data_IF_836271182735
#
_entry.id   IF_836271182735
#
_cell.length_a   1.000
_cell.length_b   1.000
_cell.length_c   1.000
_cell.angle_alpha   90.00
_cell.angle_beta   90.00
_cell.angle_gamma   90.00
#
_symmetry.space_group_name_H-M   'P 1'
#
loop_
_entity.id
_entity.type
_entity.pdbx_description
1 polymer ?
#
# COMPACT_ATOMS: atom_id res chain seq x y z
N UNK A 1 -18.29 0.60 -5.20
CA UNK A 1 -18.35 0.84 -6.60
C UNK A 1 -17.46 -0.75 -6.99
N UNK A 2 -17.71 -0.63 -8.72
CA UNK A 2 -17.31 -1.94 -9.39
C UNK A 2 -15.36 -1.65 -9.02
N UNK A 3 -14.56 -2.55 -9.11
CA UNK A 3 -12.83 -2.21 -8.85
C UNK A 3 -13.17 -2.73 -10.34
N UNK A 4 -11.79 -2.75 -10.57
CA UNK A 4 -10.53 -2.83 -11.58
C UNK A 4 -10.64 -4.57 -12.45
N UNK A 5 -11.04 -5.11 -11.49
CA UNK A 5 -11.57 -6.69 -12.32
C UNK A 5 -13.04 -7.19 -11.66
N UNK A 6 -13.77 -7.69 -12.89
CA UNK A 6 -14.67 -8.61 -12.67
C UNK A 6 -15.07 -8.88 -11.18
N UNK A 7 -16.02 -8.27 -10.53
CA UNK A 7 -16.56 -8.96 -9.25
C UNK A 7 -15.72 -8.30 -8.28
N UNK A 8 -14.37 -7.72 -7.88
CA UNK A 8 -14.14 -6.75 -6.93
C UNK A 8 -15.17 -5.53 -6.46
N UNK A 9 -15.12 -4.88 -5.16
CA UNK A 9 -15.92 -4.15 -4.44
C UNK A 9 -14.69 -3.21 -3.89
N UNK A 10 -14.73 -2.17 -4.42
CA UNK A 10 -14.28 -0.67 -4.10
C UNK A 10 -15.08 0.13 -2.95
N UNK A 11 -14.40 0.21 -1.73
CA UNK A 11 -14.80 1.09 -0.79
C UNK A 11 -13.62 2.48 -0.51
N UNK A 12 -13.84 3.64 -0.92
CA UNK A 12 -12.72 4.15 -0.51
C UNK A 12 -13.03 4.85 0.74
N UNK A 13 -11.98 5.13 1.14
CA UNK A 13 -11.54 5.15 2.96
C UNK A 13 -11.24 6.63 3.03
N UNK A 14 -11.41 7.28 4.64
CA UNK A 14 -10.60 8.32 4.32
C UNK A 14 -9.05 8.59 4.93
N UNK A 15 -8.55 9.52 4.98
CA UNK A 15 -7.13 9.80 4.51
C UNK A 15 -6.37 9.08 5.43
N UNK A 16 -5.58 8.47 5.60
CA UNK A 16 -4.56 8.07 6.70
C UNK A 16 -5.09 6.91 7.86
N UNK A 17 -6.45 6.20 8.10
CA UNK A 17 -6.68 5.38 8.88
C UNK A 17 -5.87 4.18 8.65
N UNK A 18 -5.81 4.08 10.64
CA UNK A 18 -4.68 3.04 11.03
C UNK A 18 -5.61 1.90 11.37
N UNK A 19 -6.34 0.84 10.15
CA UNK A 19 -7.37 0.30 10.12
C UNK A 19 -6.59 -1.05 11.16
N UNK A 20 -7.47 -1.56 12.16
CA UNK A 20 -7.49 -2.51 13.63
C UNK A 20 -7.97 -3.78 13.45
N UNK A 21 -9.09 -3.62 12.80
CA UNK A 21 -10.29 -4.45 12.05
C UNK A 21 -11.16 -4.12 11.20
N UNK A 22 -11.69 -4.97 10.85
CA UNK A 22 -12.83 -5.32 9.74
C UNK A 22 -13.89 -5.67 9.96
N UNK A 23 -15.14 -5.32 9.33
CA UNK A 23 -16.13 -6.26 9.67
C UNK A 23 -17.25 -6.23 8.54
N UNK A 24 -17.84 -6.80 8.03
CA UNK A 24 -19.14 -7.06 6.90
C UNK A 24 -20.05 -6.79 7.19
N UNK A 25 -20.57 -5.75 7.28
CA UNK A 25 -22.24 -6.19 7.19
C UNK A 25 -23.11 -6.43 5.57
N UNK A 26 -23.68 -8.20 5.98
CA UNK A 26 -24.43 -8.66 5.29
C UNK A 26 -25.55 -8.05 4.89
N UNK A 27 -26.23 -7.82 3.77
CA UNK A 27 -27.89 -7.40 4.25
C UNK A 27 -28.84 -8.93 3.94
N UNK A 28 -28.10 -9.87 3.08
CA UNK A 28 -28.67 -10.99 2.70
C UNK A 28 -28.78 -12.01 3.81
N UNK A 29 -30.25 -12.67 3.89
CA UNK A 29 -29.79 -13.99 4.77
C UNK A 29 -29.44 -15.43 4.63
N UNK A 30 -29.19 -16.16 5.07
CA UNK A 30 -28.58 -17.36 4.94
C UNK A 30 -27.44 -17.38 4.04
N UNK A 31 -26.49 -16.24 4.25
CA UNK A 31 -25.32 -16.29 3.48
C UNK A 31 -24.13 -16.59 3.90
N UNK A 32 -23.55 -16.96 2.99
CA UNK A 32 -21.92 -17.30 3.70
C UNK A 32 -21.31 -16.47 2.17
N UNK A 33 -20.01 -15.87 2.70
CA UNK A 33 -19.02 -14.57 1.94
C UNK A 33 -17.64 -14.80 2.30
N UNK A 34 -16.93 -16.08 1.98
CA UNK A 34 -15.42 -16.38 1.56
C UNK A 34 -14.85 -14.99 0.51
N UNK A 35 -13.93 -14.02 1.38
CA UNK A 35 -13.31 -13.20 1.07
C UNK A 35 -12.57 -12.55 1.20
N UNK A 36 -11.13 -11.96 0.33
CA UNK A 36 -10.06 -11.21 0.35
C UNK A 36 -10.22 -9.78 0.60
N UNK A 37 -9.88 -9.15 1.89
CA UNK A 37 -9.45 -7.87 1.35
C UNK A 37 -8.16 -7.71 1.51
N UNK A 38 -8.06 -6.24 0.32
CA UNK A 38 -6.90 -5.28 0.03
C UNK A 38 -6.40 -4.31 -0.64
N UNK A 39 -6.11 -3.98 -0.96
CA UNK A 39 -5.80 -2.74 -2.09
C UNK A 39 -5.23 -3.46 -3.47
N UNK A 40 -5.44 -2.41 -4.49
CA UNK A 40 -4.91 -2.35 -5.25
C UNK A 40 -3.38 -1.58 -4.81
N UNK A 41 -2.27 -2.26 -5.90
CA UNK A 41 -0.91 -1.19 -5.91
C UNK A 41 -0.35 -1.37 -7.11
N UNK A 42 0.30 -0.09 -7.62
CA UNK A 42 1.03 -0.17 -8.69
C UNK A 42 2.32 -0.98 -8.80
N UNK A 43 2.46 -1.92 -9.77
CA UNK A 43 3.90 -2.43 -9.59
C UNK A 43 4.29 -2.44 -10.97
N UNK A 44 5.50 -2.60 -11.40
CA UNK A 44 6.67 -2.90 -12.62
C UNK A 44 5.84 -3.79 -13.37
N UNK A 45 5.24 -3.87 -14.62
CA UNK A 45 4.72 -4.91 -15.45
C UNK A 45 5.89 -5.86 -16.38
N UNK A 46 5.31 -6.57 -16.11
CA UNK A 46 6.48 -7.70 -16.93
C UNK A 46 5.98 -7.77 -18.74
N UNK A 47 4.80 -7.45 -18.83
CA UNK A 47 4.40 -7.18 -20.46
C UNK A 47 5.50 -6.37 -21.09
N UNK A 48 6.16 -6.96 -22.19
CA UNK A 48 6.67 -6.19 -23.32
C UNK A 48 5.68 -5.05 -23.74
N UNK A 49 6.13 -3.53 -23.82
CA UNK A 49 5.05 -2.02 -23.81
C UNK A 49 4.02 -1.64 -22.77
N UNK A 50 4.16 -2.41 -21.31
CA UNK A 50 3.58 -1.79 -20.34
C UNK A 50 4.34 -1.49 -19.35
N UNK A 51 4.76 -0.12 -19.20
CA UNK A 51 6.04 -0.12 -18.07
C UNK A 51 5.22 -0.35 -16.29
N UNK A 52 3.99 0.00 -16.22
CA UNK A 52 3.35 -0.30 -14.85
C UNK A 52 2.18 -1.40 -15.30
N UNK A 53 1.90 -1.84 -14.06
CA UNK A 53 0.13 -2.73 -14.13
C UNK A 53 -0.29 -2.67 -12.47
N UNK A 54 -1.84 -2.55 -11.86
CA UNK A 54 -1.97 -2.37 -11.05
C UNK A 54 -2.58 -3.82 -10.75
N UNK A 55 -2.19 -3.95 -9.52
CA UNK A 55 -2.53 -5.45 -9.27
C UNK A 55 -3.16 -5.81 -7.79
N UNK A 56 -4.11 -6.56 -7.47
CA UNK A 56 -4.79 -6.61 -6.31
C UNK A 56 -3.91 -6.82 -5.32
N UNK A 57 -3.53 -6.57 -4.12
CA UNK A 57 -2.45 -7.26 -3.74
C UNK A 57 -3.18 -7.43 -1.90
N UNK A 58 -3.70 -8.72 -1.53
CA UNK A 58 -4.43 -9.32 -0.45
C UNK A 58 -3.43 -8.87 0.67
N UNK A 59 -4.37 -8.70 1.43
CA UNK A 59 -3.93 -8.25 2.54
C UNK A 59 -4.57 -9.02 4.01
N UNK A 60 -6.03 -9.10 4.00
CA UNK A 60 -6.49 -10.45 4.77
C UNK A 60 -7.62 -11.34 4.56
N UNK A 61 -7.92 -12.69 5.15
CA UNK A 61 -8.57 -13.56 3.70
C UNK A 61 -9.78 -13.40 5.55
N UNK A 62 -10.99 -13.92 5.18
CA UNK A 62 -11.64 -14.37 6.27
C UNK A 62 -13.20 -14.88 5.33
N UNK A 63 -13.75 -15.35 6.28
CA UNK A 63 -15.10 -16.03 5.76
C UNK A 63 -16.24 -14.83 6.34
N UNK A 64 -17.54 -14.24 6.05
CA UNK A 64 -18.05 -13.59 6.76
C UNK A 64 -19.52 -14.50 6.51
N UNK A 65 -20.67 -14.80 7.85
CA UNK A 65 -21.94 -15.15 7.30
C UNK A 65 -22.93 -14.02 8.14
N UNK A 66 -23.96 -14.42 7.52
CA UNK A 66 -25.38 -14.20 8.02
C UNK A 66 -26.41 -15.34 8.14
N UNK A 67 -26.25 -16.12 9.50
CA UNK A 67 -27.55 -17.56 8.93
C UNK A 67 -28.31 -17.27 9.73
N UNK A 68 -29.55 -17.36 10.50
CA UNK A 68 -30.60 -17.35 11.03
C UNK A 68 -31.19 -18.73 10.97
N UNK A 69 -30.90 -19.40 12.41
CA UNK A 69 -31.31 -20.52 12.14
C UNK A 69 -32.40 -20.42 14.31
N UNK A 70 -33.38 -21.25 13.52
CA UNK A 70 -34.24 -21.25 14.88
C UNK A 70 -35.12 -19.79 15.26
N UNK A 71 -35.28 -19.06 14.34
CA UNK A 71 -35.22 -17.69 14.16
C UNK A 71 -34.58 -16.87 15.29
N UNK A 72 -33.66 -17.34 15.41
CA UNK A 72 -32.15 -16.23 15.65
C UNK A 72 -31.35 -16.02 14.52
N UNK A 73 -31.00 -14.75 13.92
CA UNK A 73 -29.83 -14.73 13.38
C UNK A 73 -28.51 -14.16 14.04
N UNK A 74 -27.72 -15.39 13.41
CA UNK A 74 -26.26 -15.48 13.61
C UNK A 74 -25.28 -14.67 12.94
N UNK A 75 -24.51 -13.77 12.86
CA UNK A 75 -23.47 -13.39 12.17
C UNK A 75 -21.99 -12.97 12.24
N UNK A 76 -21.57 -13.04 11.93
CA UNK A 76 -19.39 -13.01 11.92
C UNK A 76 -19.34 -11.79 12.42
N UNK A 77 -18.46 -12.01 13.71
CA UNK A 77 -17.99 -10.40 14.01
C UNK A 77 -16.79 -9.70 13.82
N UNK A 78 -16.22 -8.84 13.86
CA UNK A 78 -15.53 -7.95 13.34
C UNK A 78 -13.94 -9.65 13.51
N UNK A 79 -13.02 -8.82 12.51
CA UNK A 79 -11.82 -9.83 12.07
C UNK A 79 -10.54 -9.00 12.42
N UNK A 80 -9.65 -9.15 13.31
CA UNK A 80 -8.50 -8.22 13.54
C UNK A 80 -7.82 -8.78 12.16
N UNK A 81 -7.06 -7.51 11.35
CA UNK A 81 -6.07 -7.29 10.71
C UNK A 81 -4.83 -6.81 11.08
N UNK A 82 -3.79 -7.84 11.18
CA UNK A 82 -2.30 -7.89 11.38
C UNK A 82 -1.31 -6.82 11.36
N UNK A 83 -1.11 -6.00 12.52
CA UNK A 83 -0.21 -4.90 12.38
C UNK A 83 0.56 -4.82 11.30
N UNK A 84 1.03 -3.70 10.99
CA UNK A 84 1.30 -3.11 9.50
C UNK A 84 0.64 -2.84 8.05
N UNK A 85 -0.46 -3.18 8.15
CA UNK A 85 -1.64 -2.70 7.36
C UNK A 85 -1.48 -1.46 7.04
N UNK A 86 -0.30 -0.74 6.45
CA UNK A 86 -0.22 0.68 6.03
C UNK A 86 -1.61 1.53 5.58
N UNK A 87 -1.58 2.79 5.95
CA UNK A 87 -2.42 3.60 5.42
C UNK A 87 -3.10 2.90 4.22
N UNK A 88 -4.59 2.96 3.71
CA UNK A 88 -5.20 2.86 2.53
C UNK A 88 -6.19 3.89 1.97
N UNK A 89 -5.90 4.34 1.39
CA UNK A 89 -7.31 5.08 0.97
C UNK A 89 -8.33 4.60 0.58
N UNK A 90 -8.27 3.16 -0.39
CA UNK A 90 -9.26 2.83 -0.89
C UNK A 90 -8.82 1.02 -0.55
N UNK A 91 -10.24 0.20 -0.04
CA UNK A 91 -10.07 -1.06 0.13
C UNK A 91 -10.87 -1.63 -0.83
N UNK A 92 -10.31 -2.66 -1.24
CA UNK A 92 -10.78 -3.58 -2.12
C UNK A 92 -11.46 -4.74 -1.40
N UNK A 93 -12.92 -5.41 -1.60
CA UNK A 93 -13.13 -6.53 -1.48
C UNK A 93 -13.00 -7.78 -2.54
N UNK A 94 -12.39 -8.49 -2.60
CA UNK A 94 -12.08 -9.76 -3.42
C UNK A 94 -13.10 -10.75 -3.05
N UNK A 95 -14.50 -11.12 -3.56
CA UNK A 95 -15.14 -12.55 -3.52
C UNK A 95 -14.35 -13.56 -3.73
N UNK A 96 -13.96 -14.83 -2.94
CA UNK A 96 -13.37 -15.61 -3.19
C UNK A 96 -14.02 -17.05 -3.96
N UNK A 97 -15.78 -16.59 -4.18
CA UNK A 97 -16.51 -17.55 -4.76
C UNK A 97 -17.23 -16.59 -5.97
N UNK A 98 -17.01 -17.06 -7.45
CA UNK A 98 -17.04 -16.47 -8.67
C UNK A 98 -18.41 -16.02 -8.93
N UNK A 99 -19.48 -16.67 -7.89
CA UNK A 99 -21.02 -16.60 -8.15
C UNK A 99 -21.50 -15.72 -7.05
N UNK A 100 -20.88 -15.17 -6.11
CA UNK A 100 -21.46 -14.17 -5.56
C UNK A 100 -21.68 -12.37 -6.08
N UNK A 101 -22.82 -12.27 -5.42
CA UNK A 101 -23.41 -10.99 -6.21
C UNK A 101 -23.74 -10.18 -5.02
N UNK A 102 -23.08 -10.29 -3.70
CA UNK A 102 -23.90 -9.74 -2.55
C UNK A 102 -22.88 -8.40 -2.78
N UNK A 103 -23.09 -7.69 -2.27
CA UNK A 103 -22.65 -5.87 -1.94
C UNK A 103 -22.65 -5.60 -0.99
N UNK A 104 -21.98 -6.29 0.31
CA UNK A 104 -21.74 -6.47 1.56
C UNK A 104 -21.20 -4.46 2.11
N UNK A 105 -21.84 -4.12 3.24
CA UNK A 105 -21.13 -2.63 3.86
C UNK A 105 -19.60 -3.00 4.62
N UNK A 106 -18.50 -2.30 4.12
CA UNK A 106 -17.02 -2.71 5.07
C UNK A 106 -17.17 -1.72 6.04
N UNK A 107 -17.55 -2.32 7.16
CA UNK A 107 -17.07 -1.94 8.73
C UNK A 107 -15.42 -1.68 8.64
N UNK A 108 -15.23 -0.45 8.92
CA UNK A 108 -13.67 -0.17 9.44
C UNK A 108 -13.74 0.47 10.73
N UNK A 109 -12.69 -0.66 11.66
CA UNK A 109 -12.53 0.02 12.94
C UNK A 109 -11.02 0.50 13.84
N UNK A 110 -10.64 1.41 14.35
CA UNK A 110 -9.49 1.85 14.54
C UNK A 110 -9.48 2.06 15.79
N UNK A 111 -8.02 2.40 16.60
CA UNK A 111 -7.87 3.53 17.52
C UNK A 111 -7.35 4.73 17.18
N UNK A 112 -7.94 5.84 17.56
CA UNK A 112 -7.23 7.22 17.23
C UNK A 112 -6.28 7.83 18.22
N UNK A 113 -5.07 8.49 17.22
CA UNK A 113 -4.53 9.08 18.40
C UNK A 113 -4.37 10.34 18.91
N UNK A 114 -4.09 10.22 19.80
CA UNK A 114 -3.79 11.77 20.27
C UNK A 114 -2.75 12.56 20.21
N UNK A 115 -3.04 13.56 19.61
CA UNK A 115 -1.56 13.97 20.16
C UNK A 115 -1.67 15.85 20.86
N UNK A 116 -0.17 15.51 21.69
CA UNK A 116 -0.17 16.68 23.05
C UNK A 116 0.90 17.55 22.17
N UNK A 117 1.42 18.82 22.44
CA UNK A 117 2.00 19.91 22.02
C UNK A 117 2.15 20.89 22.99
N UNK A 118 2.93 21.38 22.65
CA UNK A 118 3.46 22.74 23.89
C UNK A 118 2.96 23.57 22.85
N UNK A 119 1.97 24.60 23.18
CA UNK A 119 1.46 26.01 21.96
C UNK A 119 2.44 26.93 22.40
N UNK A 120 3.75 27.29 21.30
CA UNK A 120 4.75 28.23 21.58
C UNK A 120 4.97 29.24 20.47
N UNK A 121 5.14 30.35 20.43
CA UNK A 121 5.42 31.36 19.90
C UNK A 121 3.66 31.54 19.09
N UNK A 122 3.47 32.32 17.97
CA UNK A 122 2.47 33.39 17.39
C UNK A 122 1.66 31.98 16.79
N UNK A 123 0.32 32.10 17.26
CA UNK A 123 -0.36 31.01 16.23
C UNK A 123 -0.97 31.61 15.11
N UNK A 124 -1.31 30.84 13.80
CA UNK A 124 -1.61 29.50 13.40
C UNK A 124 -0.88 28.70 14.16
N UNK A 125 -0.88 27.31 14.29
CA UNK A 125 -0.06 26.26 14.28
C UNK A 125 -0.75 25.04 13.11
N UNK A 126 0.24 24.73 12.56
CA UNK A 126 -0.12 23.54 11.61
C UNK A 126 0.35 22.11 11.47
N UNK A 127 -0.19 21.37 11.52
CA UNK A 127 -0.05 19.67 11.49
C UNK A 127 -0.21 19.20 10.22
N UNK A 128 0.87 18.33 9.80
CA UNK A 128 1.29 17.88 8.54
C UNK A 128 1.23 16.76 8.65
N UNK A 129 0.63 15.41 7.84
CA UNK A 129 0.72 14.19 8.10
C UNK A 129 0.77 13.51 6.66
N UNK A 130 0.90 12.08 6.89
CA UNK A 130 1.14 11.32 5.76
C UNK A 130 2.38 10.78 4.81
N UNK A 131 3.22 11.70 5.45
CA UNK A 131 4.58 11.61 4.72
C UNK A 131 5.09 10.58 4.88
N UNK A 132 5.66 9.78 4.61
CA UNK A 132 6.16 8.55 4.68
C UNK A 132 7.73 8.22 5.08
N UNK A 133 8.58 9.09 4.67
CA UNK A 133 9.60 9.49 4.84
C UNK A 133 9.85 9.97 6.02
N UNK A 134 8.80 11.17 6.96
CA UNK A 134 9.01 11.45 7.47
C UNK A 134 10.03 11.29 8.99
N UNK A 135 10.90 12.41 9.35
CA UNK A 135 11.72 11.91 10.39
C UNK A 135 10.89 11.62 11.57
N UNK A 136 10.84 10.79 12.41
CA UNK A 136 10.11 10.71 14.19
C UNK A 136 11.07 11.70 14.83
N UNK A 137 9.98 13.32 14.93
CA UNK A 137 10.18 14.21 16.41
C UNK A 137 9.30 13.72 17.26
N UNK A 138 8.19 12.77 17.58
CA UNK A 138 7.75 12.45 18.59
C UNK A 138 8.68 12.76 20.22
N UNK A 139 7.89 12.56 20.98
CA UNK A 139 9.11 13.11 22.22
C UNK A 139 7.49 12.19 23.13
N UNK A 140 8.45 11.79 24.01
CA UNK A 140 7.56 11.18 25.20
C UNK A 140 6.99 11.58 25.94
N UNK A 141 5.64 11.19 26.56
CA UNK A 141 4.69 12.45 27.34
C UNK A 141 5.05 13.58 28.82
N UNK A 142 5.96 12.77 28.84
CA UNK A 142 6.96 13.08 30.22
C UNK A 142 7.63 14.10 30.05
N UNK A 143 8.54 14.64 28.52
CA UNK A 143 9.05 15.68 27.94
C UNK A 143 8.67 16.66 27.49
N UNK A 144 7.03 16.74 27.37
CA UNK A 144 6.39 17.79 26.90
C UNK A 144 5.62 18.13 28.50
N UNK A 145 4.77 17.03 29.11
CA UNK A 145 3.84 17.51 29.83
C UNK A 145 4.51 16.78 31.42
N UNK A 146 5.57 16.86 31.84
CA UNK A 146 6.28 16.38 32.88
C UNK A 146 5.38 16.44 34.01
N UNK A 147 4.58 15.29 34.92
CA UNK A 147 3.93 15.02 36.32
C UNK A 147 2.26 15.32 35.91
N UNK A 148 1.84 15.27 34.82
CA UNK A 148 0.74 15.68 34.61
C UNK A 148 0.31 14.14 34.50
N UNK A 149 -0.92 13.81 35.08
CA UNK A 149 -1.85 13.03 34.89
C UNK A 149 -2.99 12.68 33.53
N UNK A 150 -3.36 11.40 33.50
CA UNK A 150 -4.01 10.95 32.33
C UNK A 150 -5.67 11.86 32.85
N UNK A 151 -6.24 12.69 33.71
CA UNK A 151 -6.98 12.87 34.47
C UNK A 151 -6.70 14.30 34.06
N UNK A 152 -5.84 15.05 34.23
CA UNK A 152 -5.01 16.32 33.94
C UNK A 152 -5.43 17.00 31.89
N UNK A 153 -4.91 16.00 31.76
CA UNK A 153 -4.73 16.33 30.21
C UNK A 153 -5.44 16.16 29.56
N UNK A 154 -7.19 15.42 30.10
CA UNK A 154 -8.22 15.57 29.53
C UNK A 154 -8.70 16.82 29.86
N UNK A 155 -8.54 17.67 30.80
CA UNK A 155 -9.25 18.61 31.27
C UNK A 155 -8.26 20.37 30.27
N UNK A 156 -6.93 19.30 29.59
CA UNK A 156 -6.16 20.41 29.36
C UNK A 156 -7.25 21.37 27.58
N UNK A 157 -6.84 22.43 27.32
CA UNK A 157 -7.70 23.51 25.75
C UNK A 157 -8.08 22.28 25.22
N UNK A 158 -8.47 22.21 24.28
CA UNK A 158 -8.66 20.78 23.15
C UNK A 158 -8.05 22.15 21.89
N UNK A 159 -7.06 22.15 21.42
CA UNK A 159 -6.92 22.55 19.90
C UNK A 159 -8.04 22.48 18.84
N UNK A 160 -8.72 23.30 18.54
CA UNK A 160 -9.70 23.11 17.67
C UNK A 160 -8.92 22.78 16.07
N UNK A 161 -9.41 21.96 15.53
CA UNK A 161 -8.51 21.89 14.21
C UNK A 161 -9.41 22.89 12.88
N UNK A 162 -8.61 23.62 12.14
CA UNK A 162 -9.25 23.80 10.82
C UNK A 162 -9.43 22.97 9.45
N UNK A 163 -9.83 23.71 8.41
CA UNK A 163 -10.42 22.91 7.16
C UNK A 163 -8.96 21.77 7.21
N UNK A 164 -9.19 20.80 6.79
CA UNK A 164 -8.16 20.28 5.97
C UNK A 164 -7.38 20.71 4.63
N UNK A 165 -6.34 20.62 4.50
CA UNK A 165 -5.47 21.55 3.72
C UNK A 165 -4.94 20.48 3.56
N UNK A 166 -5.43 19.80 1.64
CA UNK A 166 -4.54 18.74 0.96
C UNK A 166 -3.39 19.48 0.50
N UNK A 167 -2.19 19.15 0.92
CA UNK A 167 -1.02 19.73 0.20
C UNK A 167 -0.89 19.52 -0.71
N UNK A 168 -0.66 20.11 -1.94
CA UNK A 168 -0.21 19.90 -3.33
C UNK A 168 1.34 19.16 -3.40
N UNK A 169 1.21 18.31 -3.76
CA UNK A 169 2.48 17.96 -4.32
C UNK A 169 2.39 18.13 -5.68
N UNK A 170 3.12 19.46 -5.78
CA UNK A 170 3.31 19.81 -7.57
C UNK A 170 3.95 18.81 -8.28
N UNK A 171 3.66 17.36 -8.66
CA UNK A 171 3.95 17.18 -9.09
C UNK A 171 3.59 15.56 -8.88
N UNK A 172 3.15 15.24 -10.68
CA UNK A 172 2.74 14.10 -10.88
C UNK A 172 4.47 13.11 -10.52
N UNK A 173 4.72 12.80 -9.61
CA UNK A 173 6.15 12.14 -8.92
C UNK A 173 5.57 10.95 -10.07
N UNK A 174 6.50 10.50 -10.42
CA UNK A 174 6.88 9.26 -11.49
C UNK A 174 6.18 7.92 -10.32
N UNK A 175 5.34 7.63 -10.61
CA UNK A 175 5.44 6.15 -9.05
C UNK A 175 6.36 5.63 -8.81
N UNK A 176 6.56 5.38 -7.57
CA UNK A 176 7.77 4.39 -7.35
C UNK A 176 7.75 2.98 -8.10
N UNK A 177 6.82 2.57 -8.63
CA UNK A 177 6.66 1.51 -9.57
C UNK A 177 7.32 1.71 -10.70
N UNK A 178 6.99 2.62 -11.49
CA UNK A 178 7.29 3.53 -12.82
C UNK A 178 8.74 3.47 -12.68
N UNK A 179 9.40 4.30 -11.32
CA UNK A 179 10.64 4.46 -11.40
C UNK A 179 11.83 2.94 -11.30
N UNK A 180 10.98 2.28 -10.49
CA UNK A 180 11.20 0.94 -10.19
C UNK A 180 11.43 0.14 -11.50
N UNK A 181 10.86 0.35 -12.23
CA UNK A 181 10.62 -0.05 -13.82
C UNK A 181 11.58 0.61 -14.63
N UNK A 182 12.00 1.67 -14.71
CA UNK A 182 12.94 2.80 -15.25
C UNK A 182 14.20 2.57 -14.56
N UNK A 183 14.59 2.07 -13.75
CA UNK A 183 15.66 1.73 -13.02
C UNK A 183 16.24 0.01 -13.53
N UNK A 184 15.16 -0.74 -13.61
CA UNK A 184 14.92 -1.80 -13.69
C UNK A 184 15.51 -2.38 -15.00
N UNK A 185 15.14 -1.64 -16.22
CA UNK A 185 15.99 -1.54 -17.71
C UNK A 185 17.05 -0.93 -17.66
N UNK A 186 16.93 0.02 -17.23
CA UNK A 186 18.33 0.46 -17.34
C UNK A 186 19.78 -0.76 -16.69
N UNK A 187 19.11 -1.16 -15.65
CA UNK A 187 20.74 -2.09 -15.25
C UNK A 187 20.23 -3.63 -16.42
N UNK A 188 19.22 -4.06 -17.18
CA UNK A 188 19.68 -4.67 -18.57
C UNK A 188 20.09 -4.05 -19.44
N UNK A 189 19.94 -2.94 -20.10
CA UNK A 189 20.82 -2.16 -20.79
C UNK A 189 22.30 -2.91 -20.33
N UNK A 190 22.91 -1.87 -19.23
CA UNK A 190 24.39 -2.23 -18.53
C UNK A 190 24.31 -3.42 -19.23
N UNK A 191 23.71 -4.65 -18.41
CA UNK A 191 24.40 -6.24 -18.43
C UNK A 191 24.02 -6.75 -19.88
N UNK A 192 23.09 -6.33 -20.57
CA UNK A 192 23.88 -6.23 -22.27
C UNK A 192 24.88 -5.62 -22.91
N UNK A 193 25.20 -4.41 -22.24
CA UNK A 193 26.23 -3.95 -22.66
C UNK A 193 27.89 -4.44 -22.21
N UNK A 194 27.66 -4.99 -20.80
CA UNK A 194 28.81 -5.96 -20.27
C UNK A 194 28.79 -7.49 -21.21
N UNK A 195 27.61 -7.70 -21.58
CA UNK A 195 27.83 -9.05 -22.49
C UNK A 195 28.43 -8.89 -23.76
N UNK A 196 27.90 -7.95 -24.57
CA UNK A 196 28.86 -7.76 -26.06
C UNK A 196 29.81 -7.39 -25.79
N UNK A 197 30.38 -6.97 -24.54
CA UNK A 197 31.69 -6.62 -24.19
C UNK A 197 32.69 -7.82 -24.31
N UNK A 198 31.93 -8.77 -23.69
CA UNK A 198 32.30 -10.59 -23.13
C UNK A 198 32.24 -10.66 -24.71
N UNK A 199 31.53 -10.68 -25.50
CA UNK A 199 31.32 -11.20 -26.57
C UNK A 199 32.48 -10.92 -27.99
N UNK A 200 33.07 -9.39 -27.70
CA UNK A 200 34.10 -8.97 -28.65
C UNK A 200 35.25 -9.06 -28.14
N UNK A 201 35.52 -9.44 -27.10
CA UNK A 201 36.86 -10.13 -26.64
C UNK A 201 37.16 -11.49 -26.71
N UNK A 202 35.93 -12.37 -26.82
CA UNK A 202 36.19 -13.13 -27.35
C UNK A 202 36.18 -13.41 -29.10
N UNK A 203 35.38 -12.94 -29.51
CA UNK A 203 35.75 -12.88 -31.10
C UNK A 203 37.08 -12.19 -31.30
N UNK A 204 37.84 -11.62 -30.49
CA UNK A 204 39.16 -10.57 -30.89
C UNK A 204 39.85 -11.78 -30.58
N UNK A 205 39.58 -12.66 -30.04
CA UNK A 205 40.93 -13.56 -29.75
C UNK A 205 40.69 -15.01 -30.66
N UNK A 206 39.63 -14.88 -31.27
CA UNK A 206 39.18 -15.65 -32.43
C UNK A 206 40.14 -15.39 -33.48
N UNK A 207 39.75 -14.75 -33.81
CA UNK A 207 40.08 -13.44 -35.04
C UNK A 207 41.68 -13.39 -35.41
N UNK A 208 42.21 -13.44 -33.91
CA UNK A 208 43.83 -13.30 -33.74
C UNK A 208 43.95 -14.47 -33.72
N UNK A 209 43.85 -15.70 -33.56
CA UNK A 209 43.82 -17.14 -33.71
C UNK A 209 44.21 -17.37 -35.27
N UNK A 210 42.94 -17.17 -35.83
CA UNK A 210 42.46 -17.64 -37.29
C UNK A 210 43.80 -16.58 -38.17
N UNK A 211 44.06 -15.54 -37.81
CA UNK A 211 45.09 -14.60 -38.31
C UNK A 211 46.67 -15.18 -38.11
N UNK A 212 47.16 -15.82 -37.19
CA UNK A 212 48.01 -16.42 -36.69
C UNK A 212 48.26 -17.48 -37.73
N UNK A 213 46.92 -18.77 -37.86
CA UNK A 213 46.87 -19.89 -38.62
C UNK A 213 47.14 -19.54 -40.25
N UNK A 214 46.46 -18.77 -40.61
CA UNK A 214 46.66 -18.03 -41.70
C UNK A 214 47.99 -17.89 -42.19
N UNK A 215 48.56 -16.75 -41.65
CA UNK A 215 50.11 -16.99 -41.49
C UNK A 215 50.87 -17.86 -41.70
N UNK A 216 50.61 -18.74 -40.95
CA UNK A 216 51.53 -20.25 -40.73
C UNK A 216 51.44 -21.11 -42.11
N UNK A 217 50.50 -20.58 -43.18
CA UNK A 217 50.46 -21.34 -44.35
C UNK A 217 50.57 -20.87 -45.38
N UNK A 218 51.75 -19.67 -45.33
CA UNK A 218 52.18 -19.06 -46.14
C UNK A 218 54.27 -19.12 -46.23
N UNK A 219 54.72 -19.92 -45.45
CA UNK A 219 55.74 -20.57 -44.81
C UNK A 219 56.49 -21.67 -46.00
#
# INVERSE_FOLDING_TARGET
MAGRQAGDLVYPAGIALPVEQFSLGLQEANIVYPMALGAYVERPSRQAGKTTEWVFQPRSQATFYRITQDGQTRCSGAVGIGLGLGHQQEWVIRPLNAAATAQPELGLSWQPATLIFLAGGTPPYTLSFGRSDATPVNRTLDQVAPGFTPVELRQLEQAQVGELQVGRSDAAAASAASQAAAAARQRTYILWGVLLLGVAILGGMVWRLVRQMNAGKKA
#
